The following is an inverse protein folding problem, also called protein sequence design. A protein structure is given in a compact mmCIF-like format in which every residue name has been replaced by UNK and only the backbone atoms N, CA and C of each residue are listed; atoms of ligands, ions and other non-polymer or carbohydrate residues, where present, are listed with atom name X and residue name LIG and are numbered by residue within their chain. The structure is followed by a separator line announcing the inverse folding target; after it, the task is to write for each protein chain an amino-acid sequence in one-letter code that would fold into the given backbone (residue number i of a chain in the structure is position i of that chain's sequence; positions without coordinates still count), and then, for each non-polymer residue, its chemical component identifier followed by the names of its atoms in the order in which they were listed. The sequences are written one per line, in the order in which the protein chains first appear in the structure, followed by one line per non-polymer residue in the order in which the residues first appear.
data_IF_093705501089
#
_entry.id   IF_093705501089
#
_cell.length_a   1.000
_cell.length_b   1.000
_cell.length_c   1.000
_cell.angle_alpha   90.00
_cell.angle_beta   90.00
_cell.angle_gamma   90.00
#
_symmetry.space_group_name_H-M   'P 1'
#
loop_
_entity.id
_entity.type
_entity.pdbx_description
1 polymer ?
#
# COMPACT_ATOMS: atom_id res chain seq x y z
N UNK A 1 -11.53 19.52 12.72
CA UNK A 1 -10.70 19.72 12.84
C UNK A 1 -9.94 20.53 11.46
N UNK A 2 -8.70 21.22 11.40
CA UNK A 2 -7.95 21.78 10.40
C UNK A 2 -6.74 20.93 10.15
N UNK A 3 -6.73 20.35 9.07
CA UNK A 3 -5.40 19.80 8.70
C UNK A 3 -4.53 20.59 7.24
N UNK A 4 -3.62 20.35 8.06
CA UNK A 4 -2.17 20.88 6.88
C UNK A 4 -1.11 20.21 6.78
N UNK A 5 -0.48 20.58 5.49
CA UNK A 5 0.54 19.93 4.69
C UNK A 5 1.87 20.75 4.72
N UNK A 6 3.18 19.92 4.68
CA UNK A 6 4.26 21.06 5.09
C UNK A 6 5.09 20.37 3.58
N UNK A 7 5.60 21.17 2.88
CA UNK A 7 6.75 20.31 1.55
C UNK A 7 8.30 22.08 1.66
N UNK A 8 8.99 21.05 1.27
CA UNK A 8 10.01 21.92 2.01
C UNK A 8 11.47 22.05 0.40
N UNK A 9 11.43 22.92 -0.23
CA UNK A 9 12.44 22.97 -1.15
C UNK A 9 14.20 23.35 -0.22
N UNK A 10 14.60 22.26 -1.13
CA UNK A 10 14.65 21.58 -2.12
C UNK A 10 14.42 20.28 -2.35
N UNK A 11 14.54 19.99 -0.85
CA UNK A 11 14.36 18.44 -0.42
C UNK A 11 13.27 17.77 -0.58
N UNK A 12 11.98 18.13 -1.04
CA UNK A 12 10.83 17.79 -1.60
C UNK A 12 10.46 17.62 -3.20
N UNK A 13 10.88 18.70 -3.39
CA UNK A 13 10.90 19.77 -5.28
C UNK A 13 11.51 20.56 -5.24
N UNK A 14 12.19 20.73 -6.72
CA UNK A 14 12.68 21.49 -7.74
C UNK A 14 11.79 22.61 -7.79
N UNK A 15 10.54 22.57 -8.12
CA UNK A 15 9.69 23.30 -8.21
C UNK A 15 8.31 23.94 -7.63
N UNK A 16 7.72 24.67 -8.14
CA UNK A 16 6.46 24.98 -7.49
C UNK A 16 5.34 24.35 -7.65
N UNK A 17 4.88 23.39 -8.82
CA UNK A 17 4.04 22.85 -8.85
C UNK A 17 4.52 21.31 -8.16
N UNK A 18 5.89 20.73 -8.08
CA UNK A 18 5.87 19.63 -7.64
C UNK A 18 5.90 20.26 -5.29
N UNK A 19 6.08 20.79 -5.68
CA UNK A 19 6.38 21.48 -3.81
C UNK A 19 4.65 21.20 -3.68
N UNK A 20 4.11 21.95 -4.45
CA UNK A 20 2.39 22.40 -3.99
C UNK A 20 1.74 20.67 -3.89
N UNK A 21 2.15 19.87 -4.62
CA UNK A 21 1.55 18.42 -4.71
C UNK A 21 2.15 17.64 -3.74
N UNK A 22 3.23 17.73 -3.14
CA UNK A 22 3.92 17.05 -2.16
C UNK A 22 3.22 17.52 -0.58
N UNK A 23 2.80 18.94 -0.73
CA UNK A 23 2.19 19.80 0.68
C UNK A 23 0.86 19.14 0.41
N UNK A 24 -0.13 18.91 -0.42
CA UNK A 24 -1.21 18.39 -0.72
C UNK A 24 -1.38 16.77 0.30
N UNK A 25 -0.16 16.29 -0.57
CA UNK A 25 -0.53 14.89 0.03
C UNK A 25 -0.23 14.32 1.21
N UNK A 26 0.47 15.45 2.06
CA UNK A 26 0.81 15.40 3.84
C UNK A 26 -0.23 16.15 4.25
N UNK A 27 -0.63 17.19 3.49
CA UNK A 27 -1.95 17.50 4.21
C UNK A 27 -3.33 16.12 4.27
N UNK A 28 -3.34 15.77 3.24
CA UNK A 28 -4.20 14.12 2.97
C UNK A 28 -3.85 13.56 3.97
N UNK A 29 -2.74 13.24 4.34
CA UNK A 29 -1.94 12.04 5.35
C UNK A 29 -2.74 12.54 7.14
N UNK A 30 -2.45 13.92 6.96
CA UNK A 30 -2.83 14.82 8.18
C UNK A 30 -4.02 14.44 8.15
N UNK A 31 -5.05 14.72 7.46
CA UNK A 31 -6.36 14.45 7.47
C UNK A 31 -7.24 12.57 7.80
N UNK A 32 -6.26 12.12 7.58
CA UNK A 32 -6.36 10.45 7.71
C UNK A 32 -6.33 10.07 8.81
N UNK A 33 -4.94 10.46 9.37
CA UNK A 33 -4.23 9.93 10.43
C UNK A 33 -4.81 10.54 11.51
N UNK A 34 -5.65 12.08 11.35
CA UNK A 34 -5.92 13.23 12.71
C UNK A 34 -4.88 13.75 13.58
N UNK A 35 -3.42 14.02 12.68
CA UNK A 35 -2.49 14.15 13.51
C UNK A 35 -2.35 16.02 13.63
N UNK A 36 -3.19 16.66 12.42
CA UNK A 36 -3.74 17.91 12.09
C UNK A 36 -2.15 17.98 11.46
N UNK A 37 -1.15 18.12 11.76
CA UNK A 37 -0.06 18.85 10.27
C UNK A 37 0.74 17.25 10.04
N UNK A 38 0.98 17.34 9.32
CA UNK A 38 2.39 16.09 8.55
C UNK A 38 3.12 17.17 7.69
N UNK A 39 4.49 16.38 7.34
CA UNK A 39 5.74 17.29 6.54
C UNK A 39 5.95 16.05 5.54
N UNK A 40 5.46 16.28 4.25
CA UNK A 40 5.79 15.23 3.36
C UNK A 40 7.19 14.72 3.50
N UNK A 41 7.16 12.70 3.52
CA UNK A 41 7.25 11.86 3.55
C UNK A 41 7.56 11.09 2.33
N UNK A 42 8.70 11.18 1.11
CA UNK A 42 7.91 10.02 0.33
C UNK A 42 8.03 8.94 0.73
N UNK A 43 8.59 8.15 2.14
CA UNK A 43 8.18 6.65 2.23
C UNK A 43 6.82 6.96 2.55
N UNK A 44 5.78 7.58 2.72
CA UNK A 44 4.61 7.57 3.29
C UNK A 44 3.80 7.52 1.90
N UNK A 45 3.84 8.49 1.34
CA UNK A 45 3.22 8.68 0.14
C UNK A 45 2.85 7.43 -0.80
N UNK A 46 1.41 6.79 -0.41
CA UNK A 46 0.57 6.05 -0.26
C UNK A 46 0.50 6.15 -1.94
N UNK A 47 0.28 7.29 -2.68
CA UNK A 47 -0.06 7.21 -3.75
C UNK A 47 1.10 7.27 -4.95
N UNK A 48 2.44 6.65 -4.32
CA UNK A 48 3.60 6.44 -5.32
C UNK A 48 2.82 6.11 -6.96
N UNK A 49 3.23 6.71 -8.03
CA UNK A 49 2.95 5.82 -9.36
C UNK A 49 3.52 4.11 -9.01
N UNK A 50 4.51 3.45 -8.24
CA UNK A 50 4.61 2.64 -8.22
C UNK A 50 3.08 1.81 -7.46
N UNK A 51 2.70 2.38 -6.94
CA UNK A 51 1.66 1.60 -6.09
C UNK A 51 0.25 1.44 -7.01
N UNK A 52 0.26 2.63 -8.33
CA UNK A 52 -0.88 2.56 -8.46
C UNK A 52 -0.69 1.36 -9.88
N UNK A 53 0.45 1.27 -10.10
CA UNK A 53 1.09 0.08 -11.17
C UNK A 53 0.75 -1.25 -10.74
N UNK A 54 1.26 -1.47 -9.34
CA UNK A 54 0.88 -2.80 -8.68
C UNK A 54 -0.36 -2.99 -8.42
N UNK A 55 -1.23 -2.13 -7.88
CA UNK A 55 -3.09 -2.21 -8.51
C UNK A 55 -3.48 -2.66 -9.68
N UNK A 56 -2.57 -1.64 -10.80
CA UNK A 56 -2.90 -1.84 -12.16
C UNK A 56 -2.63 -3.25 -12.36
N UNK A 57 -1.34 -4.09 -11.76
CA UNK A 57 -0.83 -4.94 -12.28
C UNK A 57 -1.92 -6.41 -11.64
N UNK A 58 -2.56 -5.94 -10.28
CA UNK A 58 -3.25 -7.13 -9.38
C UNK A 58 -4.06 -7.44 -10.16
N UNK A 59 -5.64 -6.16 -10.86
CA UNK A 59 -6.28 -6.20 -11.57
C UNK A 59 -6.14 -7.74 -12.83
N UNK A 60 -5.05 -7.18 -13.44
CA UNK A 60 -4.92 -7.94 -14.46
C UNK A 60 -4.25 -9.59 -13.95
N UNK A 61 -3.87 -9.74 -13.14
CA UNK A 61 -3.85 -10.97 -12.20
C UNK A 61 -4.75 -11.45 -12.24
N UNK A 62 -5.63 -11.10 -11.78
CA UNK A 62 -7.07 -11.62 -11.12
C UNK A 62 -7.71 -11.96 -11.92
N UNK A 63 -7.62 -11.30 -13.22
CA UNK A 63 -8.54 -11.68 -14.83
C UNK A 63 -7.95 -12.49 -15.10
N UNK A 64 -6.43 -12.76 -15.06
CA UNK A 64 -5.72 -14.05 -15.99
C UNK A 64 -5.98 -15.23 -15.25
N UNK A 65 -5.95 -15.10 -13.66
CA UNK A 65 -5.91 -16.46 -12.71
C UNK A 65 -4.73 -16.60 -11.83
N UNK A 66 -3.99 -15.38 -11.92
CA UNK A 66 -2.47 -15.77 -11.66
C UNK A 66 -2.30 -15.63 -9.95
N UNK A 67 -3.32 -15.14 -9.55
CA UNK A 67 -3.76 -15.43 -7.57
C UNK A 67 -4.34 -16.86 -7.57
N UNK A 68 -3.12 -17.26 -6.23
CA UNK A 68 -3.28 -18.44 -6.01
C UNK A 68 -3.99 -18.63 -4.36
N UNK A 69 -4.50 -19.78 -4.56
CA UNK A 69 -5.13 -19.65 -2.90
C UNK A 69 -4.26 -21.10 -2.23
N UNK A 70 -3.48 -20.49 -1.23
CA UNK A 70 -2.65 -21.28 -0.18
C UNK A 70 -3.44 -21.44 0.96
N UNK A 71 -4.06 -22.96 1.36
CA UNK A 71 -4.58 -23.59 2.87
C UNK A 71 -4.08 -24.10 4.17
N UNK A 72 -3.65 -23.06 5.01
CA UNK A 72 -2.63 -23.86 6.13
C UNK A 72 -3.80 -23.96 7.23
N UNK A 73 -4.04 -25.26 7.64
CA UNK A 73 -4.59 -26.16 8.23
C UNK A 73 -4.55 -25.39 9.38
N UNK A 74 -5.80 -25.79 10.35
CA UNK A 74 -6.16 -25.23 11.27
C UNK A 74 -6.59 -26.81 12.20
N UNK A 75 -5.64 -27.05 13.29
CA UNK A 75 -5.44 -28.59 13.99
C UNK A 75 -5.96 -28.65 15.69
N UNK A 76 -6.64 -29.13 15.82
CA UNK A 76 -7.11 -29.12 17.33
C UNK A 76 -5.99 -29.83 18.37
N UNK A 77 -6.58 -29.85 19.56
CA UNK A 77 -5.31 -30.22 20.33
C UNK A 77 -5.19 -31.64 20.41
N UNK A 78 -5.92 -32.63 20.08
CA UNK A 78 -5.85 -33.76 20.03
C UNK A 78 -5.45 -33.93 18.39
N UNK A 79 -4.90 -33.12 17.66
CA UNK A 79 -4.01 -33.48 16.15
C UNK A 79 -4.91 -33.58 14.80
N UNK A 80 -6.40 -33.72 15.16
CA UNK A 80 -7.47 -33.59 14.40
C UNK A 80 -7.94 -32.38 13.11
N UNK A 81 -7.54 -32.37 12.26
CA UNK A 81 -8.23 -30.77 11.40
C UNK A 81 -9.16 -30.25 11.67
N UNK A 82 -9.39 -29.45 12.55
CA UNK A 82 -10.78 -28.49 12.50
C UNK A 82 -11.30 -28.25 11.51
N UNK A 83 -10.41 -27.21 10.29
CA UNK A 83 -10.30 -26.69 9.61
C UNK A 83 -9.55 -26.17 8.58
N UNK A 84 -9.46 -25.32 7.81
CA UNK A 84 -8.54 -24.66 6.40
C UNK A 84 -8.72 -22.92 6.76
N UNK A 85 -7.99 -22.76 6.41
CA UNK A 85 -7.46 -20.97 6.11
C UNK A 85 -7.26 -21.03 4.73
N UNK A 86 -7.94 -19.89 4.07
CA UNK A 86 -8.37 -19.85 2.85
C UNK A 86 -6.61 -18.65 2.39
N UNK A 87 -5.65 -18.22 2.15
CA UNK A 87 -4.59 -17.66 1.93
C UNK A 87 -4.16 -16.96 0.62
N UNK A 88 -4.60 -16.01 -0.03
CA UNK A 88 -4.43 -15.39 -0.89
C UNK A 88 -2.75 -15.51 -1.40
N UNK A 89 -2.17 -15.72 -2.70
CA UNK A 89 -1.00 -15.75 -3.05
C UNK A 89 -0.82 -15.18 -4.38
N UNK A 90 0.33 -14.20 -4.81
CA UNK A 90 0.52 -14.29 -6.31
C UNK A 90 1.90 -13.83 -6.26
N UNK A 91 2.34 -14.38 -7.51
CA UNK A 91 3.54 -14.46 -7.76
C UNK A 91 3.50 -13.45 -8.97
N UNK A 92 3.92 -11.98 -9.39
CA UNK A 92 4.32 -11.22 -9.88
C UNK A 92 5.02 -11.03 -10.98
N UNK A 93 5.38 -11.22 -12.23
CA UNK A 93 6.15 -11.35 -13.38
C UNK A 93 7.78 -11.15 -12.69
N UNK A 94 7.62 -9.46 -12.39
CA UNK A 94 8.76 -9.20 -12.61
C UNK A 94 8.82 -8.84 -10.62
N UNK A 95 8.28 -8.88 -10.02
CA UNK A 95 8.39 -8.97 -8.61
C UNK A 95 8.75 -10.02 -7.96
N UNK A 96 8.27 -10.96 -8.04
CA UNK A 96 8.20 -12.59 -7.54
C UNK A 96 7.06 -12.32 -6.30
N UNK A 97 7.38 -12.94 -5.65
CA UNK A 97 6.46 -13.51 -4.05
C UNK A 97 5.40 -11.73 -3.59
N UNK A 98 4.76 -11.51 -4.27
CA UNK A 98 4.27 -10.23 -3.30
C UNK A 98 3.51 -10.92 -1.96
N UNK A 99 4.30 -10.03 -1.21
CA UNK A 99 3.41 -10.63 0.36
C UNK A 99 1.97 -9.63 0.04
N UNK A 100 0.91 -10.63 1.18
CA UNK A 100 -0.20 -9.89 1.24
C UNK A 100 -0.50 -8.70 2.39
N UNK A 101 0.90 -8.21 3.35
CA UNK A 101 1.02 -6.93 3.80
C UNK A 101 1.26 -5.94 3.43
#
# INVERSE_FOLDING_TARGET
EASAGVAVYPDHALDAEGLLRRADVAMYQAKRDRTGVEVYESKRDSNTPDRLGLLGDLRRALDAGDVELHYQPKVRFDGQVAGLEALVRWVHPERGRVPPD
#
